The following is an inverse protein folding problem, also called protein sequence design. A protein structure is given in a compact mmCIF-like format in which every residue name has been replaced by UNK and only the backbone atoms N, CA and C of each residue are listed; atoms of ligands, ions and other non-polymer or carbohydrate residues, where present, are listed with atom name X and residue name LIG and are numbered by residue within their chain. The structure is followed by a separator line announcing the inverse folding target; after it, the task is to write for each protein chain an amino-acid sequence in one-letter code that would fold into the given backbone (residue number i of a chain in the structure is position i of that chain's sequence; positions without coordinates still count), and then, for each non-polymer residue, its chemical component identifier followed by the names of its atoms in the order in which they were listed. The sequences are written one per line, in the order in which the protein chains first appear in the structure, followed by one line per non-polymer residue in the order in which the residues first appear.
data_IF_990068789903
#
_entry.id   IF_990068789903
#
_cell.length_a   1.000
_cell.length_b   1.000
_cell.length_c   1.000
_cell.angle_alpha   90.00
_cell.angle_beta   90.00
_cell.angle_gamma   90.00
#
_symmetry.space_group_name_H-M   'P 1'
#
loop_
_entity.id
_entity.type
_entity.pdbx_description
1 polymer ?
#
# COMPACT_ATOMS: atom_id res chain seq x y z
N UNK A 1 -12.37 16.76 -7.27
CA UNK A 1 -11.55 15.85 -7.41
C UNK A 1 -10.18 15.90 -7.13
N UNK A 2 -9.21 15.86 -6.39
CA UNK A 2 -7.85 15.96 -6.79
C UNK A 2 -7.18 15.11 -8.26
N UNK A 3 -6.70 15.62 -8.65
CA UNK A 3 -5.52 15.14 -9.83
C UNK A 3 -4.29 14.11 -8.77
N UNK A 4 -4.24 12.93 -9.98
CA UNK A 4 -3.22 11.82 -9.35
C UNK A 4 -2.37 12.66 -8.60
N UNK A 5 -0.98 13.57 -8.94
CA UNK A 5 -0.15 13.65 -8.16
C UNK A 5 -0.77 14.66 -7.02
N UNK A 6 -1.72 15.31 -6.79
CA UNK A 6 -2.55 15.62 -5.52
C UNK A 6 -2.85 14.96 -4.89
N UNK A 7 -3.51 13.92 -5.14
CA UNK A 7 -4.20 12.24 -4.65
C UNK A 7 -2.61 11.68 -3.54
N UNK A 8 -1.45 11.64 -4.51
CA UNK A 8 -0.55 10.79 -4.44
C UNK A 8 0.19 11.67 -2.81
N UNK A 9 0.32 13.06 -3.24
CA UNK A 9 1.31 14.00 -1.63
C UNK A 9 -0.34 13.73 -0.81
N UNK A 10 -1.38 14.03 -0.91
CA UNK A 10 -2.14 13.65 0.15
C UNK A 10 -2.20 12.62 1.17
N UNK A 11 -1.87 11.45 0.33
CA UNK A 11 -1.57 10.02 1.09
C UNK A 11 -0.40 10.24 1.51
N UNK A 12 0.56 10.16 1.27
CA UNK A 12 1.74 10.66 1.68
C UNK A 12 2.01 11.47 2.86
N UNK A 13 1.33 12.09 3.11
CA UNK A 13 1.47 13.06 3.98
C UNK A 13 0.64 12.61 5.19
N UNK A 14 -0.51 12.09 4.61
CA UNK A 14 -1.95 11.84 6.07
C UNK A 14 -1.02 10.33 6.82
N UNK A 15 -0.26 9.66 6.03
CA UNK A 15 0.28 8.47 6.40
C UNK A 15 1.87 9.03 7.00
N UNK A 16 2.71 9.71 6.48
CA UNK A 16 3.86 10.18 7.02
C UNK A 16 3.20 11.41 8.89
N UNK A 17 2.04 11.64 8.83
CA UNK A 17 1.15 12.27 10.29
C UNK A 17 0.99 11.42 10.96
N UNK A 18 0.34 9.95 10.10
CA UNK A 18 -0.11 9.42 11.34
C UNK A 18 0.93 8.28 11.88
N UNK A 19 2.07 8.25 11.35
CA UNK A 19 3.14 7.32 11.74
C UNK A 19 4.21 7.78 12.72
N UNK A 20 4.23 9.32 12.68
CA UNK A 20 4.91 10.37 13.31
C UNK A 20 6.50 9.61 13.65
N UNK A 21 7.31 9.15 12.31
CA UNK A 21 8.26 8.47 12.28
C UNK A 21 8.80 7.27 12.48
N UNK A 22 7.97 6.61 12.79
CA UNK A 22 7.64 5.10 13.46
C UNK A 22 7.64 4.42 12.04
N UNK A 23 7.14 4.85 10.77
CA UNK A 23 7.32 4.26 9.40
C UNK A 23 8.19 5.31 8.91
N UNK A 24 8.94 5.16 8.05
CA UNK A 24 9.54 5.92 6.95
C UNK A 24 8.57 5.82 6.04
N UNK A 25 7.59 6.52 5.59
CA UNK A 25 7.06 6.87 4.39
C UNK A 25 7.39 7.37 2.70
N UNK A 26 7.52 6.78 1.70
CA UNK A 26 8.08 7.06 0.78
C UNK A 26 7.08 7.05 -0.85
N UNK A 27 7.51 7.65 -1.25
CA UNK A 27 6.71 7.69 -2.82
C UNK A 27 7.42 6.77 -4.17
N UNK A 28 7.80 5.88 -4.52
CA UNK A 28 8.33 5.24 -5.49
C UNK A 28 7.57 5.14 -6.79
N UNK A 29 8.53 4.67 -8.15
CA UNK A 29 7.70 4.90 -8.81
C UNK A 29 8.55 3.55 -9.34
N UNK A 30 7.85 2.54 -10.07
CA UNK A 30 7.99 0.86 -10.82
C UNK A 30 7.58 1.06 -11.73
N UNK A 31 8.30 0.40 -12.47
CA UNK A 31 7.70 -0.14 -13.89
C UNK A 31 7.83 -1.41 -13.76
N UNK A 32 6.58 -1.84 -13.47
CA UNK A 32 6.00 -3.30 -14.00
C UNK A 32 6.50 -4.22 -15.18
N UNK A 33 6.62 -5.40 -15.07
CA UNK A 33 7.40 -5.93 -16.58
C UNK A 33 6.89 -5.94 -18.12
N UNK A 34 5.43 -5.42 -17.98
CA UNK A 34 4.54 -5.06 -18.61
C UNK A 34 5.12 -3.56 -19.24
N UNK A 35 5.95 -3.04 -18.86
CA UNK A 35 6.65 -1.23 -19.07
C UNK A 35 5.25 -0.29 -18.55
N UNK A 36 4.83 -0.98 -18.05
CA UNK A 36 3.54 0.36 -16.98
C UNK A 36 4.26 0.83 -15.82
N UNK A 37 4.62 2.21 -15.83
CA UNK A 37 4.92 2.67 -14.64
C UNK A 37 3.96 2.82 -13.73
N UNK A 38 3.98 2.03 -12.80
CA UNK A 38 2.75 2.63 -11.40
C UNK A 38 3.65 3.35 -10.31
N UNK A 39 2.86 3.83 -9.57
CA UNK A 39 3.53 4.37 -8.57
C UNK A 39 3.11 4.36 -6.80
N UNK A 40 4.04 3.45 -6.21
CA UNK A 40 3.49 3.19 -5.42
C UNK A 40 4.19 3.63 -3.83
N UNK A 41 3.17 3.75 -2.47
CA UNK A 41 3.56 4.67 -1.41
C UNK A 41 3.95 3.38 -0.12
N UNK A 42 5.39 3.44 -0.28
CA UNK A 42 5.83 2.50 0.84
C UNK A 42 6.57 2.85 2.44
N UNK A 43 5.76 1.79 2.88
CA UNK A 43 6.43 1.68 4.33
C UNK A 43 8.10 1.02 4.74
N UNK A 44 8.63 1.70 5.44
CA UNK A 44 9.64 1.20 5.96
C UNK A 44 10.09 1.43 7.68
N UNK A 45 10.53 0.10 8.32
CA UNK A 45 10.64 0.43 9.97
C UNK A 45 12.17 1.07 9.68
N UNK A 46 12.70 2.30 10.26
CA UNK A 46 13.57 3.08 10.32
C UNK A 46 15.38 1.91 10.26
N UNK A 47 14.60 0.68 11.15
CA UNK A 47 16.02 -0.73 11.31
C UNK A 47 16.17 -1.45 10.13
N UNK A 48 14.97 -1.48 8.98
CA UNK A 48 14.84 -2.43 8.12
C UNK A 48 15.10 -2.12 6.56
N UNK A 49 15.91 -3.11 6.14
CA UNK A 49 16.31 -2.75 4.56
C UNK A 49 14.92 -3.05 3.77
N UNK A 50 14.01 -3.78 3.82
CA UNK A 50 12.89 -4.38 3.60
C UNK A 50 11.40 -3.61 4.07
N UNK A 51 10.69 -3.21 2.91
CA UNK A 51 9.65 -2.35 3.39
C UNK A 51 8.70 -2.83 2.38
N UNK A 52 7.22 -2.44 3.02
CA UNK A 52 5.91 -2.61 2.13
C UNK A 52 5.10 -1.83 1.44
N UNK A 53 4.82 -1.86 0.09
CA UNK A 53 4.28 -1.37 -0.49
C UNK A 53 3.23 -1.35 -1.36
N UNK A 54 2.16 -0.33 -1.49
CA UNK A 54 1.03 -0.07 -1.91
C UNK A 54 0.54 0.22 -3.54
N UNK A 55 -0.12 0.18 -3.96
CA UNK A 55 -0.17 0.89 -5.53
C UNK A 55 -1.00 2.06 -5.44
N UNK A 56 -0.96 3.35 -5.69
CA UNK A 56 -1.71 4.31 -5.47
C UNK A 56 -2.81 4.49 -6.90
N UNK A 57 -2.20 4.32 -8.05
CA UNK A 57 -2.75 4.43 -9.11
C UNK A 57 -4.80 3.27 -8.77
N UNK A 58 -4.44 2.08 -8.07
CA UNK A 58 -5.66 1.21 -8.09
C UNK A 58 -6.20 2.09 -6.89
N UNK A 59 -6.04 2.88 -5.93
CA UNK A 59 -7.00 3.48 -4.92
C UNK A 59 -6.85 4.73 -5.44
N UNK A 60 -5.99 5.51 -6.50
CA UNK A 60 -6.79 6.52 -7.52
C UNK A 60 -7.90 6.27 -8.53
N UNK A 61 -8.21 5.24 -8.45
CA UNK A 61 -9.25 4.33 -9.29
C UNK A 61 -10.45 4.68 -8.31
N UNK A 62 -10.65 3.93 -7.46
CA UNK A 62 -11.57 4.19 -6.93
C UNK A 62 -12.02 4.98 -6.37
N UNK A 63 -11.14 6.33 -5.92
CA UNK A 63 -11.48 7.91 -5.55
C UNK A 63 -12.19 8.58 -7.12
N UNK A 64 -11.78 7.96 -8.03
CA UNK A 64 -12.79 8.62 -9.35
C UNK A 64 -14.01 7.92 -9.19
N UNK A 65 -14.35 6.75 -8.78
CA UNK A 65 -15.77 6.03 -8.41
C UNK A 65 -16.58 6.86 -7.49
N UNK A 66 -15.73 7.65 -6.30
CA UNK A 66 -16.21 8.42 -5.55
C UNK A 66 -16.40 8.17 -4.09
N UNK A 67 -15.13 7.08 -4.07
CA UNK A 67 -14.80 6.70 -2.54
C UNK A 67 -14.18 7.89 -1.76
N UNK A 68 -14.51 7.97 -0.74
CA UNK A 68 -13.63 9.14 0.17
C UNK A 68 -11.96 9.48 0.86
N UNK A 69 -11.41 10.35 0.38
CA UNK A 69 -10.23 10.35 0.91
C UNK A 69 -9.75 9.99 2.20
N UNK A 70 -10.41 9.99 3.09
CA UNK A 70 -10.18 9.49 4.28
C UNK A 70 -10.24 8.14 4.49
N UNK A 71 -11.20 7.13 4.10
CA UNK A 71 -11.45 5.98 4.08
C UNK A 71 -10.61 5.57 3.44
N UNK A 72 -9.47 5.65 2.19
CA UNK A 72 -8.80 5.67 1.08
C UNK A 72 -7.25 5.42 2.12
N UNK A 73 -7.29 6.26 3.00
CA UNK A 73 -5.89 6.50 4.08
C UNK A 73 -6.09 5.88 4.63
N UNK A 74 -7.61 5.97 5.29
CA UNK A 74 -7.54 4.54 6.70
C UNK A 74 -7.29 3.49 6.38
N UNK A 75 -7.31 2.57 5.03
CA UNK A 75 -7.01 1.43 4.56
C UNK A 75 -5.71 1.20 4.35
N UNK A 76 -4.97 2.07 3.68
CA UNK A 76 -3.43 2.17 3.60
C UNK A 76 -2.71 1.96 4.96
N UNK A 77 -3.71 2.88 5.98
CA UNK A 77 -2.86 3.30 7.45
C UNK A 77 -3.20 1.81 8.17
N UNK A 78 -4.31 0.88 8.16
CA UNK A 78 -4.25 -0.20 8.91
C UNK A 78 -3.42 -1.53 7.81
N UNK A 79 -3.17 -1.27 6.63
CA UNK A 79 -2.15 -2.57 5.83
C UNK A 79 -0.77 -2.15 6.90
N UNK A 80 -0.42 -0.68 6.73
CA UNK A 80 0.86 -0.37 7.41
C UNK A 80 1.06 -0.08 9.05
N UNK A 81 0.07 -0.63 9.74
CA UNK A 81 0.45 -0.52 11.10
C UNK A 81 0.27 -1.54 11.40
N UNK A 82 -0.52 -2.71 10.34
CA UNK A 82 -0.76 -4.31 10.54
C UNK A 82 1.34 -4.86 10.41
N UNK A 83 1.78 -4.27 9.64
CA UNK A 83 2.78 -4.45 8.91
C UNK A 83 3.95 -4.12 10.21
N UNK A 84 3.82 -3.21 11.02
CA UNK A 84 4.35 -2.73 12.19
C UNK A 84 4.49 -3.80 13.18
N UNK A 85 3.24 -4.60 13.28
CA UNK A 85 3.26 -5.96 14.39
C UNK A 85 3.98 -6.98 14.16
N UNK A 86 4.94 -7.39 14.90
CA UNK A 86 5.99 -8.36 14.82
C UNK A 86 5.58 -9.93 14.57
N UNK A 87 4.17 -10.32 14.97
CA UNK A 87 3.87 -11.43 14.94
C UNK A 87 2.81 -11.35 13.58
N UNK A 88 2.63 -10.24 13.01
CA UNK A 88 1.63 -10.39 12.06
C UNK A 88 2.16 -10.79 10.77
N UNK A 89 1.82 -12.29 9.65
CA UNK A 89 2.35 -12.82 8.47
C UNK A 89 1.81 -12.10 7.84
N UNK A 90 2.99 -10.93 6.96
CA UNK A 90 3.11 -10.69 5.93
C UNK A 90 2.16 -11.31 5.09
N UNK A 91 2.11 -11.81 4.80
CA UNK A 91 1.15 -13.26 3.93
C UNK A 91 -0.06 -13.07 4.01
N UNK A 92 -0.81 -12.37 4.88
CA UNK A 92 -2.04 -11.94 5.13
C UNK A 92 -2.09 -10.85 4.86
N UNK A 93 -1.29 -9.69 4.05
CA UNK A 93 -1.28 -8.65 3.60
C UNK A 93 -2.32 -8.63 2.23
N UNK A 94 -3.53 -8.68 1.73
CA UNK A 94 -4.05 -8.74 0.67
C UNK A 94 -3.68 -7.42 -0.24
N UNK A 95 -3.59 -8.28 -1.44
CA UNK A 95 -3.57 -7.50 -2.74
C UNK A 95 -4.88 -6.37 -3.26
N UNK A 96 -4.74 -5.40 -3.04
CA UNK A 96 -5.98 -4.57 -3.09
C UNK A 96 -6.93 -4.79 -4.25
N UNK A 97 -5.88 -4.80 -5.52
CA UNK A 97 -6.83 -5.16 -7.13
C UNK A 97 -7.46 -6.71 -6.89
N UNK A 98 -7.18 -7.88 -5.70
CA UNK A 98 -7.83 -8.82 -5.67
C UNK A 98 -8.70 -8.70 -5.22
N UNK A 99 -9.24 -7.81 -4.10
CA UNK A 99 -10.67 -6.95 -3.33
C UNK A 99 -11.94 -7.38 -4.69
N UNK A 100 -11.70 -6.25 -5.71
CA UNK A 100 -12.46 -5.71 -6.34
C UNK A 100 -13.34 -6.49 -6.82
N UNK A 101 -13.79 -8.34 -6.24
CA UNK A 101 -14.46 -9.05 -6.73
C UNK A 101 -14.90 -10.26 -5.89
N UNK A 102 -14.79 -9.81 -4.24
CA UNK A 102 -14.95 -10.75 -3.73
C UNK A 102 -15.48 -9.62 -2.20
N UNK A 103 -16.53 -10.32 -1.70
CA UNK A 103 -16.67 -9.48 -0.17
C UNK A 103 -15.64 -10.69 0.50
N UNK A 104 -14.59 -10.04 1.48
CA UNK A 104 -13.50 -10.11 2.27
C UNK A 104 -14.40 -11.21 3.31
N UNK A 105 -13.38 -12.53 3.00
CA UNK A 105 -13.23 -13.63 3.44
C UNK A 105 -13.08 -14.22 4.94
N UNK A 106 -13.80 -14.58 5.37
CA UNK A 106 -13.77 -14.82 7.25
C UNK A 106 -12.36 -15.55 7.44
N UNK A 107 -11.67 -15.63 6.50
CA UNK A 107 -10.60 -16.97 7.09
C UNK A 107 -9.53 -17.02 5.39
N UNK A 108 -8.74 -15.95 5.64
CA UNK A 108 -7.62 -15.51 4.60
C UNK A 108 -6.51 -16.80 4.73
N UNK A 109 -6.82 -17.85 3.54
CA UNK A 109 -5.76 -18.69 3.77
C UNK A 109 -4.70 -18.12 2.72
N UNK A 110 -3.85 -18.74 2.78
CA UNK A 110 -2.21 -18.43 1.75
C UNK A 110 -2.04 -17.39 0.59
N UNK A 111 -1.83 -16.62 0.96
CA UNK A 111 -1.44 -15.62 -0.43
C UNK A 111 0.02 -14.95 0.04
N UNK A 112 1.34 -15.44 -0.97
CA UNK A 112 2.36 -15.29 -1.35
C UNK A 112 2.36 -14.15 -0.79
N UNK A 113 3.35 -13.09 -0.21
CA UNK A 113 4.26 -11.79 -0.16
C UNK A 113 5.18 -11.67 -0.11
N UNK A 114 5.86 -12.03 -0.81
CA UNK A 114 7.96 -12.02 -0.90
C UNK A 114 8.28 -11.85 -2.33
N UNK A 115 8.67 -10.41 -2.56
CA UNK A 115 9.08 -9.57 -3.67
C UNK A 115 10.73 -10.54 -3.23
N UNK A 116 10.81 -11.31 -3.85
CA UNK A 116 12.07 -12.42 -4.20
C UNK A 116 12.67 -11.62 -5.31
N UNK A 117 13.66 -10.38 -5.13
CA UNK A 117 13.93 -10.09 -5.94
C UNK A 117 14.71 -11.78 -6.79
N UNK A 118 15.12 -11.43 -7.98
CA UNK A 118 15.40 -12.49 -9.18
C UNK A 118 17.44 -12.25 -8.68
N UNK A 119 17.30 -13.27 -8.14
CA UNK A 119 19.34 -13.34 -8.08
C UNK A 119 19.63 -13.39 -9.20
N UNK A 120 20.57 -12.61 -9.70
CA UNK A 120 21.29 -12.63 -11.36
C UNK A 120 22.09 -13.62 -10.76
#
# INVERSE_FOLDING_TARGET
MLNFYQFVEYMRKEQEKRFEGRLAIEVERIKKNNGVLVTGLVGRKPKDKEGIMVYLDSYYDVYKEGIELEQLSENIYDMFNTYEKPDFPLDELGDFEQVKTEPLPAKAGRFNMLLKQPKV
#
